data_IF_031947890380
#
_entry.id   IF_031947890380
#
_cell.length_a   1.000
_cell.length_b   1.000
_cell.length_c   1.000
_cell.angle_alpha   90.00
_cell.angle_beta   90.00
_cell.angle_gamma   90.00
#
_symmetry.space_group_name_H-M   'P 1'
#
loop_
_entity.id
_entity.type
_entity.pdbx_description
1 polymer ?
#
# COMPACT_ATOMS: atom_id res chain seq x y z
N UNK A 1 39.87 -34.95 -63.07
CA UNK A 1 38.86 -34.12 -62.38
C UNK A 1 38.51 -34.24 -60.71
N UNK A 2 39.30 -32.78 -60.61
CA UNK A 2 39.28 -32.66 -59.26
C UNK A 2 38.01 -32.20 -58.81
N UNK A 3 36.90 -32.48 -57.62
CA UNK A 3 35.79 -31.96 -56.91
C UNK A 3 36.75 -31.15 -56.21
N UNK A 4 36.37 -29.77 -55.70
CA UNK A 4 36.38 -28.65 -54.71
C UNK A 4 35.60 -29.06 -53.96
N UNK A 5 35.59 -29.29 -52.71
CA UNK A 5 34.72 -29.49 -51.62
C UNK A 5 34.62 -27.97 -50.72
N UNK A 6 33.73 -27.27 -50.83
CA UNK A 6 33.29 -25.78 -50.24
C UNK A 6 33.01 -26.16 -48.73
N UNK A 7 34.52 -25.65 -47.99
CA UNK A 7 34.01 -25.56 -46.71
C UNK A 7 33.27 -24.38 -46.08
N UNK A 8 32.15 -24.48 -45.57
CA UNK A 8 31.12 -23.63 -44.61
C UNK A 8 31.63 -23.58 -43.60
N UNK A 9 32.20 -22.24 -43.35
CA UNK A 9 32.21 -21.87 -42.48
C UNK A 9 31.66 -21.37 -41.31
N UNK A 10 30.76 -22.17 -40.41
CA UNK A 10 30.16 -22.18 -39.47
C UNK A 10 30.13 -20.74 -38.39
N UNK A 11 29.96 -19.06 -38.90
CA UNK A 11 30.09 -18.31 -38.38
C UNK A 11 29.18 -18.61 -36.88
N UNK A 12 30.00 -17.94 -35.63
CA UNK A 12 29.88 -18.32 -33.86
C UNK A 12 28.50 -17.55 -34.33
N UNK A 13 27.39 -17.81 -34.35
CA UNK A 13 26.09 -17.00 -33.76
C UNK A 13 26.54 -16.77 -32.49
N UNK A 14 26.13 -15.39 -31.75
CA UNK A 14 25.77 -14.93 -30.53
C UNK A 14 25.10 -15.20 -30.17
N UNK A 15 25.24 -16.26 -28.74
CA UNK A 15 24.78 -16.43 -28.22
C UNK A 15 23.51 -14.90 -27.23
N UNK A 16 22.21 -15.03 -28.35
CA UNK A 16 21.11 -14.39 -27.18
C UNK A 16 20.55 -14.84 -26.76
N UNK A 17 20.47 -14.58 -25.20
CA UNK A 17 19.45 -15.42 -23.99
C UNK A 17 18.09 -15.67 -25.16
N UNK A 18 18.12 -16.44 -25.29
CA UNK A 18 16.71 -17.44 -25.71
C UNK A 18 15.67 -17.47 -24.79
N UNK A 19 14.77 -16.08 -24.81
CA UNK A 19 13.56 -16.07 -24.11
C UNK A 19 13.09 -17.38 -24.07
N UNK A 20 12.82 -17.82 -23.24
CA UNK A 20 11.90 -19.03 -23.25
C UNK A 20 10.83 -19.21 -23.15
N UNK A 21 9.75 -19.68 -23.86
CA UNK A 21 8.48 -18.84 -24.43
C UNK A 21 7.54 -19.94 -24.53
N UNK A 22 6.57 -20.00 -23.87
CA UNK A 22 5.46 -21.23 -24.40
C UNK A 22 4.07 -20.63 -24.81
N UNK A 23 3.47 -21.22 -25.62
CA UNK A 23 2.15 -20.31 -25.91
C UNK A 23 1.25 -21.58 -25.97
N UNK A 24 0.27 -21.22 -25.65
CA UNK A 24 -1.40 -22.29 -24.92
C UNK A 24 -2.08 -21.64 -25.79
N UNK A 25 -3.08 -22.46 -26.31
CA UNK A 25 -4.17 -21.46 -27.63
C UNK A 25 -5.16 -22.75 -26.68
N UNK A 26 -6.31 -21.96 -26.16
CA UNK A 26 -7.26 -22.43 -25.28
C UNK A 26 -8.67 -21.95 -26.03
N UNK A 27 -9.51 -22.98 -26.98
CA UNK A 27 -10.75 -22.28 -27.84
C UNK A 27 -11.97 -22.73 -26.86
N UNK A 28 -12.53 -21.82 -26.71
CA UNK A 28 -13.91 -22.12 -26.38
C UNK A 28 -15.23 -21.89 -27.02
N UNK A 29 -15.88 -23.03 -27.20
CA UNK A 29 -17.19 -22.10 -27.89
C UNK A 29 -18.02 -20.97 -27.50
N UNK A 30 -18.34 -19.91 -28.54
CA UNK A 30 -18.82 -18.94 -27.71
C UNK A 30 -20.33 -19.53 -26.72
N UNK A 31 -20.22 -18.62 -25.43
CA UNK A 31 -21.47 -18.71 -24.72
C UNK A 31 -22.38 -18.90 -25.47
N UNK A 32 -23.29 -19.27 -25.11
CA UNK A 32 -24.71 -19.68 -25.69
C UNK A 32 -25.75 -18.27 -24.72
N UNK A 33 -26.45 -17.91 -25.33
CA UNK A 33 -27.27 -16.52 -24.62
C UNK A 33 -27.82 -17.08 -23.24
N UNK A 34 -27.99 -17.89 -22.79
CA UNK A 34 -28.18 -18.85 -21.10
C UNK A 34 -26.87 -18.27 -20.38
N UNK A 35 -26.08 -18.93 -21.02
CA UNK A 35 -24.69 -19.10 -20.53
C UNK A 35 -24.27 -17.49 -20.23
N UNK A 36 -24.12 -16.59 -21.23
CA UNK A 36 -23.85 -15.38 -21.07
C UNK A 36 -24.77 -14.80 -20.62
N UNK A 37 -26.33 -15.15 -19.95
CA UNK A 37 -26.67 -14.21 -18.86
C UNK A 37 -26.83 -14.64 -17.40
N UNK A 38 -26.14 -16.40 -17.18
CA UNK A 38 -25.30 -16.51 -16.08
C UNK A 38 -24.40 -15.95 -15.98
N UNK A 39 -23.38 -15.91 -16.59
CA UNK A 39 -21.89 -15.44 -16.89
C UNK A 39 -22.29 -13.61 -15.77
N UNK A 40 -23.29 -13.00 -16.51
CA UNK A 40 -23.13 -11.61 -16.06
C UNK A 40 -24.33 -11.63 -14.72
N UNK A 41 -24.94 -12.39 -14.39
CA UNK A 41 -25.94 -12.84 -13.31
C UNK A 41 -24.49 -12.57 -12.42
N UNK A 42 -23.84 -13.51 -12.11
CA UNK A 42 -22.45 -13.28 -11.27
C UNK A 42 -22.33 -11.87 -11.28
N UNK A 43 -21.77 -11.14 -12.23
CA UNK A 43 -20.88 -10.29 -12.08
C UNK A 43 -22.31 -9.23 -11.90
N UNK A 44 -23.44 -9.25 -11.92
CA UNK A 44 -24.37 -8.14 -11.09
C UNK A 44 -24.71 -8.32 -9.65
N UNK A 45 -24.79 -9.49 -8.78
CA UNK A 45 -24.50 -9.80 -7.63
C UNK A 45 -23.33 -8.92 -6.88
N UNK A 46 -21.91 -9.43 -7.75
CA UNK A 46 -21.15 -8.33 -7.62
C UNK A 46 -20.88 -6.94 -7.38
N UNK A 47 -21.86 -6.52 -8.28
CA UNK A 47 -22.06 -5.26 -8.17
C UNK A 47 -23.07 -4.38 -7.44
N UNK A 48 -24.13 -5.28 -6.72
CA UNK A 48 -25.05 -5.21 -6.17
C UNK A 48 -24.04 -5.45 -4.61
N UNK A 49 -23.25 -5.98 -3.86
CA UNK A 49 -22.23 -6.33 -2.88
C UNK A 49 -21.42 -4.66 -3.22
N UNK A 50 -20.77 -4.70 -4.28
CA UNK A 50 -19.64 -3.16 -4.32
C UNK A 50 -20.82 -2.04 -3.94
N UNK A 51 -21.61 -2.08 -4.83
CA UNK A 51 -22.40 -0.75 -4.44
C UNK A 51 -22.96 -0.36 -2.90
N UNK A 52 -23.52 -1.53 -2.44
CA UNK A 52 -23.95 -1.17 -0.88
C UNK A 52 -22.50 -0.90 0.21
N UNK A 53 -21.53 -1.77 -0.32
CA UNK A 53 -20.07 -1.19 0.07
C UNK A 53 -19.79 0.38 0.07
N UNK A 54 -19.89 0.66 -1.14
CA UNK A 54 -19.65 2.22 -1.26
C UNK A 54 -20.45 3.24 -0.61
N UNK A 55 -21.52 3.14 -0.03
CA UNK A 55 -22.39 3.90 0.81
C UNK A 55 -21.90 3.89 2.10
N UNK A 56 -21.45 2.39 2.64
CA UNK A 56 -20.66 1.81 3.75
C UNK A 56 -19.52 2.82 4.02
N UNK A 57 -18.40 2.39 3.00
CA UNK A 57 -17.35 3.25 3.48
C UNK A 57 -17.50 4.74 3.19
N UNK A 58 -18.23 5.31 2.15
CA UNK A 58 -18.73 6.94 1.88
C UNK A 58 -19.11 7.57 3.57
N UNK A 59 -19.77 6.64 3.76
CA UNK A 59 -20.90 7.55 5.31
C UNK A 59 -19.88 7.45 6.22
N UNK A 60 -19.13 5.66 6.59
CA UNK A 60 -18.73 5.92 8.09
C UNK A 60 -17.18 7.08 7.69
N UNK A 61 -16.41 6.96 6.30
CA UNK A 61 -15.88 8.00 6.49
C UNK A 61 -15.92 9.21 6.96
N UNK A 62 -16.95 9.88 6.38
CA UNK A 62 -17.38 10.94 7.20
C UNK A 62 -17.33 11.13 8.77
N UNK A 63 -17.88 10.05 9.44
CA UNK A 63 -17.51 10.21 10.75
C UNK A 63 -16.19 9.70 11.29
N UNK A 64 -15.80 9.27 10.42
CA UNK A 64 -14.20 8.99 11.19
C UNK A 64 -13.57 10.03 10.79
N UNK A 65 -13.53 10.83 9.93
CA UNK A 65 -12.75 11.95 9.54
C UNK A 65 -13.32 13.28 10.37
N UNK A 66 -14.37 13.63 10.78
CA UNK A 66 -14.43 13.98 11.79
C UNK A 66 -14.10 13.78 13.40
N UNK A 67 -14.44 12.86 13.93
CA UNK A 67 -13.50 11.96 15.30
C UNK A 67 -12.23 12.55 14.85
N UNK A 68 -11.61 12.10 14.09
CA UNK A 68 -10.16 12.28 14.06
C UNK A 68 -9.50 13.95 14.04
N UNK A 69 -10.59 14.59 12.80
CA UNK A 69 -10.36 16.24 13.30
C UNK A 69 -10.46 16.51 14.86
N UNK A 70 -11.23 16.06 15.52
CA UNK A 70 -11.57 16.86 16.87
C UNK A 70 -10.96 15.96 17.73
N UNK A 71 -10.33 14.67 17.99
CA UNK A 71 -9.19 14.18 18.86
C UNK A 71 -8.01 14.67 18.52
N UNK A 72 -7.51 15.25 17.38
CA UNK A 72 -6.58 16.38 17.10
C UNK A 72 -6.48 17.71 17.82
N UNK A 73 -7.61 18.03 17.65
CA UNK A 73 -7.90 19.51 17.75
C UNK A 73 -8.02 19.78 19.44
N UNK A 74 -8.64 18.47 19.69
CA UNK A 74 -8.47 18.24 21.62
C UNK A 74 -7.22 18.45 22.00
N UNK A 75 -6.22 16.96 21.29
CA UNK A 75 -4.96 16.95 21.23
C UNK A 75 -3.58 18.23 21.49
N UNK A 76 -4.37 18.42 20.68
CA UNK A 76 -3.27 19.92 19.93
C UNK A 76 -3.71 21.57 21.46
N UNK A 77 -4.77 21.35 22.10
CA UNK A 77 -5.51 22.08 22.81
C UNK A 77 -4.74 21.90 24.57
N UNK A 78 -4.41 20.57 24.87
CA UNK A 78 -3.78 20.51 25.66
C UNK A 78 -2.53 19.44 26.04
N UNK A 79 -1.72 19.17 24.79
CA UNK A 79 -0.47 19.06 24.48
C UNK A 79 0.59 19.84 25.56
N UNK A 80 1.22 19.27 26.26
CA UNK A 80 2.11 19.91 27.16
C UNK A 80 3.93 19.96 26.60
N UNK A 81 4.24 21.04 26.29
CA UNK A 81 5.94 20.93 24.74
C UNK A 81 6.80 20.56 26.35
N UNK A 82 7.69 19.53 26.56
CA UNK A 82 8.76 19.12 27.02
C UNK A 82 9.99 19.69 26.27
N UNK A 83 10.94 19.81 27.14
CA UNK A 83 12.31 20.79 27.02
C UNK A 83 13.46 19.36 26.86
N UNK A 84 14.05 18.93 26.11
CA UNK A 84 15.31 17.73 25.82
C UNK A 84 15.58 17.46 27.32
N UNK A 85 16.02 18.17 27.99
CA UNK A 85 16.76 17.68 29.42
C UNK A 85 15.84 17.53 30.63
N UNK A 86 14.21 17.88 30.31
CA UNK A 86 12.99 17.76 31.11
C UNK A 86 13.64 16.29 31.77
N UNK A 87 13.30 16.09 32.96
CA UNK A 87 13.27 14.67 34.15
C UNK A 87 12.00 14.67 33.67
N UNK A 88 11.06 13.19 34.04
CA UNK A 88 9.68 13.20 34.36
C UNK A 88 9.12 13.75 35.47
N UNK A 89 8.36 14.57 35.47
CA UNK A 89 7.70 15.01 36.49
C UNK A 89 6.27 14.76 36.66
N UNK A 90 6.07 14.60 38.06
CA UNK A 90 4.53 13.93 38.18
C UNK A 90 3.42 14.40 37.81
N UNK A 91 3.72 15.79 37.82
CA UNK A 91 2.51 16.19 37.35
C UNK A 91 1.93 16.61 35.98
N UNK A 92 2.96 15.45 34.88
CA UNK A 92 2.54 15.49 33.73
C UNK A 92 2.13 13.84 33.55
N UNK A 93 1.48 13.30 34.54
CA UNK A 93 1.34 12.01 34.60
C UNK A 93 0.30 12.09 33.85
N UNK A 94 -0.50 10.98 33.00
CA UNK A 94 -1.84 11.24 32.55
C UNK A 94 -1.89 12.32 31.57
N UNK A 95 -0.84 13.07 31.40
CA UNK A 95 -1.21 14.39 30.42
C UNK A 95 -0.81 14.32 29.30
N UNK A 96 -0.78 14.11 27.73
CA UNK A 96 -0.43 14.70 26.64
C UNK A 96 0.68 15.50 26.47
N UNK A 97 1.62 14.53 26.31
CA UNK A 97 3.21 15.87 25.84
C UNK A 97 3.71 15.65 24.95
N UNK A 98 4.45 16.29 24.70
CA UNK A 98 5.12 16.63 23.33
C UNK A 98 6.87 16.78 23.70
N UNK A 99 7.74 15.74 22.89
CA UNK A 99 8.98 15.96 23.09
C UNK A 99 9.46 15.95 21.94
N UNK A 100 10.53 16.58 21.70
CA UNK A 100 11.86 16.40 20.54
C UNK A 100 13.24 15.46 21.33
N UNK A 101 13.70 14.37 21.13
CA UNK A 101 15.01 14.15 21.35
C UNK A 101 15.34 13.17 20.50
N UNK A 102 16.57 12.49 20.66
CA UNK A 102 17.79 11.87 20.03
C UNK A 102 17.03 10.59 20.45
N UNK A 103 16.78 9.44 19.37
CA UNK A 103 16.37 8.08 19.87
C UNK A 103 18.01 7.04 20.56
N UNK A 104 17.56 6.37 21.63
CA UNK A 104 18.24 5.87 22.37
C UNK A 104 18.17 4.67 22.86
N UNK A 105 18.76 3.32 22.27
CA UNK A 105 18.90 2.20 22.92
C UNK A 105 19.97 1.48 23.45
N UNK A 106 20.24 0.89 24.56
CA UNK A 106 20.99 0.25 25.22
C UNK A 106 22.55 -0.71 24.77
N UNK A 107 21.99 -1.46 23.44
CA UNK A 107 22.84 -2.22 22.88
C UNK A 107 22.48 -2.44 21.60
N UNK A 108 23.46 -2.56 20.58
CA UNK A 108 23.37 -2.70 19.57
C UNK A 108 22.30 -3.94 18.54
N UNK A 109 22.10 -3.73 17.81
CA UNK A 109 21.09 -4.82 17.04
C UNK A 109 22.47 -5.65 16.42
N UNK A 110 22.54 -6.84 16.26
CA UNK A 110 23.31 -7.81 15.76
C UNK A 110 22.54 -8.93 14.72
N UNK A 111 23.06 -9.53 13.62
CA UNK A 111 23.08 -10.45 13.17
C UNK A 111 24.47 -12.00 13.46
N UNK A 112 24.19 -12.67 13.96
CA UNK A 112 25.01 -13.38 13.96
C UNK A 112 25.76 -14.13 13.19
N UNK A 113 25.03 -14.32 12.05
CA UNK A 113 25.10 -15.22 10.71
C UNK A 113 26.00 -14.83 9.81
N UNK A 114 25.89 -13.58 9.94
CA UNK A 114 26.61 -12.53 9.07
C UNK A 114 27.71 -11.15 9.58
N UNK A 115 27.85 -11.18 11.20
CA UNK A 115 28.29 -10.76 11.94
C UNK A 115 28.11 -9.11 11.46
N UNK A 116 26.66 -8.65 10.75
CA UNK A 116 26.04 -7.39 11.21
C UNK A 116 26.16 -6.84 12.67
N UNK A 117 26.20 -5.85 12.75
CA UNK A 117 25.79 -4.69 14.33
C UNK A 117 25.50 -3.30 13.93
N UNK A 118 24.48 -3.02 13.85
CA UNK A 118 23.97 -1.78 14.14
C UNK A 118 23.25 -1.30 15.10
N UNK A 119 23.69 -0.14 16.18
CA UNK A 119 22.74 0.81 16.68
C UNK A 119 21.52 1.33 16.29
N UNK A 120 20.95 0.52 16.55
CA UNK A 120 19.86 1.34 15.61
C UNK A 120 18.39 0.03 16.21
N UNK A 121 16.54 0.86 16.38
CA UNK A 121 15.67 0.43 16.52
C UNK A 121 15.51 -0.73 16.04
N UNK A 122 15.16 -1.24 14.67
CA UNK A 122 15.37 -2.20 14.13
C UNK A 122 16.52 -2.16 12.84
N UNK A 123 16.67 -3.72 12.80
CA UNK A 123 17.75 -4.38 12.50
C UNK A 123 16.68 -5.43 10.91
N UNK A 124 16.60 -5.33 9.83
CA UNK A 124 15.88 -6.60 8.91
C UNK A 124 16.75 -6.94 7.93
N UNK A 125 17.07 -8.11 8.04
CA UNK A 125 17.62 -9.00 6.85
C UNK A 125 16.78 -9.21 5.85
N UNK A 126 17.03 -8.56 4.63
CA UNK A 126 16.78 -9.58 3.74
C UNK A 126 16.82 -10.46 2.67
N UNK A 127 16.35 -11.81 2.07
CA UNK A 127 17.17 -12.49 1.63
C UNK A 127 16.21 -12.41 0.10
N UNK A 128 17.14 -12.98 -0.50
CA UNK A 128 16.37 -13.32 -2.00
C UNK A 128 17.14 -14.33 -2.79
N UNK A 129 16.07 -14.61 -2.94
CA UNK A 129 17.04 -16.21 -4.42
C UNK A 129 16.72 -15.50 -5.62
N UNK A 130 17.59 -16.44 -6.08
CA UNK A 130 17.68 -16.48 -7.72
C UNK A 130 17.01 -17.45 -8.15
N UNK A 131 15.77 -17.26 -9.02
CA UNK A 131 14.42 -18.05 -9.30
C UNK A 131 13.99 -17.69 -10.62
N UNK A 132 13.08 -19.47 -11.11
CA UNK A 132 12.26 -19.15 -11.60
C UNK A 132 11.07 -18.02 -11.65
N UNK A 133 10.53 -17.19 -12.82
CA UNK A 133 9.69 -16.50 -12.56
C UNK A 133 8.66 -16.96 -13.79
N UNK A 134 7.46 -16.93 -13.97
CA UNK A 134 6.39 -17.36 -15.02
C UNK A 134 6.41 -16.05 -15.14
N UNK A 135 5.87 -15.54 -16.37
CA UNK A 135 4.79 -14.12 -17.02
C UNK A 135 4.20 -14.38 -17.54
N UNK A 136 2.64 -14.43 -17.24
CA UNK A 136 1.66 -14.58 -18.81
C UNK A 136 1.26 -13.80 -18.78
N UNK A 137 0.65 -13.68 -20.65
CA UNK A 137 0.41 -12.19 -21.57
C UNK A 137 -1.09 -13.37 -22.08
N UNK A 138 -2.21 -12.68 -21.97
CA UNK A 138 -3.41 -13.25 -22.71
C UNK A 138 -3.87 -12.15 -23.62
N UNK A 139 -4.22 -13.11 -25.35
CA UNK A 139 -4.77 -12.27 -26.22
C UNK A 139 -5.95 -13.03 -26.00
N UNK A 140 -6.86 -12.64 -26.31
CA UNK A 140 -8.35 -13.13 -26.61
C UNK A 140 -8.88 -12.73 -28.44
N UNK A 141 -8.99 -13.67 -29.64
CA UNK A 141 -9.47 -13.37 -30.39
C UNK A 141 -10.30 -14.27 -31.21
N UNK A 142 -10.97 -13.78 -32.20
CA UNK A 142 -12.50 -15.12 -32.42
C UNK A 142 -11.97 -15.30 -33.67
N UNK A 143 -12.21 -16.53 -33.81
CA UNK A 143 -11.82 -17.29 -35.16
C UNK A 143 -12.35 -18.54 -35.59
N UNK A 144 -13.13 -18.14 -36.57
CA UNK A 144 -14.19 -19.86 -37.22
C UNK A 144 -15.36 -19.71 -36.32
N UNK A 145 -15.98 -18.80 -35.65
CA UNK A 145 -16.99 -18.96 -34.57
C UNK A 145 -16.49 -19.46 -33.33
N UNK A 146 -15.53 -19.66 -32.90
CA UNK A 146 -15.01 -20.28 -31.69
C UNK A 146 -14.13 -18.44 -30.91
N UNK A 147 -14.72 -18.27 -29.60
CA UNK A 147 -13.50 -17.24 -29.20
C UNK A 147 -12.05 -17.91 -28.45
N UNK A 148 -10.86 -17.24 -29.06
CA UNK A 148 -9.93 -18.58 -28.66
C UNK A 148 -9.12 -17.28 -27.71
N UNK A 149 -8.98 -18.03 -26.96
CA UNK A 149 -7.32 -17.64 -25.62
C UNK A 149 -6.01 -17.88 -26.16
N UNK A 150 -5.17 -16.72 -26.65
CA UNK A 150 -3.84 -17.55 -26.71
C UNK A 150 -2.80 -16.73 -25.66
N UNK A 151 -2.52 -17.30 -24.44
CA UNK A 151 -1.62 -17.34 -23.63
C UNK A 151 -0.34 -17.52 -24.00
N UNK A 152 0.97 -16.29 -23.36
CA UNK A 152 2.01 -16.55 -24.06
C UNK A 152 2.55 -16.75 -22.58
N UNK A 153 3.41 -17.58 -22.48
CA UNK A 153 3.73 -17.44 -21.07
C UNK A 153 5.87 -17.91 -21.54
N UNK A 154 5.87 -16.28 -20.83
CA UNK A 154 7.80 -16.14 -20.27
C UNK A 154 7.90 -16.48 -19.17
N UNK A 155 9.61 -17.35 -19.18
CA UNK A 155 10.28 -18.00 -18.16
C UNK A 155 11.61 -17.14 -17.76
N UNK A 156 11.95 -16.13 -16.97
CA UNK A 156 13.08 -15.53 -16.50
C UNK A 156 13.64 -16.07 -15.18
N UNK A 157 14.88 -15.89 -14.73
CA UNK A 157 15.64 -15.48 -13.97
C UNK A 157 15.94 -14.66 -13.07
N UNK A 158 15.36 -14.43 -12.02
CA UNK A 158 14.90 -13.23 -11.17
C UNK A 158 15.11 -13.42 -9.73
N UNK A 159 15.93 -12.47 -9.09
CA UNK A 159 16.12 -12.50 -8.09
C UNK A 159 15.07 -11.95 -7.23
N UNK A 160 14.13 -12.98 -6.33
CA UNK A 160 12.51 -12.70 -5.48
C UNK A 160 12.84 -13.18 -4.08
N UNK A 161 12.18 -12.23 -3.04
CA UNK A 161 12.35 -12.31 -1.79
C UNK A 161 11.52 -13.13 -1.70
N UNK A 162 10.09 -13.69 -1.97
CA UNK A 162 9.07 -15.14 -2.00
C UNK A 162 9.66 -15.71 -3.19
N UNK A 163 9.28 -17.27 -2.31
CA UNK A 163 9.35 -18.00 -2.68
C UNK A 163 8.55 -18.55 -3.55
N UNK A 164 9.06 -18.55 -5.11
CA UNK A 164 8.09 -19.14 -5.87
C UNK A 164 8.22 -20.20 -6.04
N UNK A 165 6.84 -20.73 -6.17
CA UNK A 165 6.69 -22.72 -6.24
C UNK A 165 6.70 -22.88 -8.05
N UNK A 166 7.65 -23.56 -8.35
CA UNK A 166 7.56 -23.70 -10.05
C UNK A 166 6.94 -24.89 -10.55
N UNK A 167 5.91 -25.47 -9.80
CA UNK A 167 4.78 -26.79 -9.68
C UNK A 167 3.67 -25.79 -10.24
N UNK A 168 3.41 -24.65 -10.01
CA UNK A 168 2.31 -23.98 -10.36
C UNK A 168 2.63 -23.42 -11.79
N UNK A 169 3.59 -23.48 -12.50
CA UNK A 169 4.30 -23.05 -14.06
C UNK A 169 3.15 -23.61 -14.68
N UNK A 170 3.03 -23.21 -16.44
CA UNK A 170 2.42 -24.22 -17.15
C UNK A 170 3.26 -25.30 -18.03
N UNK A 171 4.50 -24.75 -17.55
CA UNK A 171 5.74 -25.26 -17.92
C UNK A 171 6.71 -25.83 -17.20
N UNK A 172 6.78 -26.19 -16.23
CA UNK A 172 6.86 -27.12 -15.08
C UNK A 172 8.85 -27.11 -15.38
N UNK A 173 9.04 -27.94 -16.51
CA UNK A 173 10.00 -28.91 -17.40
C UNK A 173 11.42 -27.67 -17.88
N UNK A 174 11.95 -28.23 -16.97
CA UNK A 174 13.20 -26.91 -17.42
C UNK A 174 13.39 -25.30 -16.00
N UNK A 175 12.01 -25.13 -15.72
CA UNK A 175 12.05 -24.13 -14.64
C UNK A 175 11.91 -24.70 -13.25
N UNK A 176 12.48 -25.07 -12.78
CA UNK A 176 12.61 -25.97 -11.29
C UNK A 176 12.94 -25.38 -10.28
N UNK A 177 12.43 -24.57 -9.25
CA UNK A 177 12.70 -23.57 -8.33
C UNK A 177 12.83 -24.47 -6.98
N UNK A 178 14.06 -24.51 -6.45
CA UNK A 178 14.26 -25.23 -4.97
C UNK A 178 12.93 -24.65 -3.60
N UNK A 179 12.42 -25.61 -3.39
CA UNK A 179 11.26 -25.50 -2.59
C UNK A 179 11.63 -24.94 -1.07
N UNK A 180 12.73 -24.70 -1.32
CA UNK A 180 12.62 -23.64 0.07
C UNK A 180 13.81 -22.55 -0.35
N UNK A 181 13.75 -21.38 0.93
CA UNK A 181 15.09 -20.67 1.14
C UNK A 181 16.29 -21.44 2.13
N UNK A 182 17.70 -21.05 1.49
CA UNK A 182 18.60 -21.56 2.78
C UNK A 182 18.67 -20.90 4.35
N UNK A 183 18.32 -19.93 3.50
CA UNK A 183 17.96 -18.97 4.78
C UNK A 183 16.66 -17.84 4.79
N UNK A 184 16.15 -17.45 6.24
CA UNK A 184 15.19 -16.83 6.39
C UNK A 184 15.03 -15.00 6.00
N UNK A 185 14.28 -14.43 6.03
CA UNK A 185 14.34 -12.92 5.90
C UNK A 185 13.82 -12.61 7.44
N UNK A 186 14.41 -11.94 8.11
CA UNK A 186 14.01 -11.52 9.50
C UNK A 186 14.22 -10.06 9.79
N UNK A 187 13.00 -9.35 10.55
CA UNK A 187 13.28 -7.83 11.25
C UNK A 187 13.35 -8.52 12.89
N UNK A 188 14.55 -7.68 13.83
CA UNK A 188 14.47 -7.97 14.85
C UNK A 188 14.57 -6.36 15.22
N UNK A 189 14.00 -6.28 16.52
CA UNK A 189 13.78 -5.03 16.97
C UNK A 189 14.03 -4.91 18.48
N UNK A 190 14.97 -3.94 18.96
CA UNK A 190 15.43 -3.48 20.16
C UNK A 190 14.10 -3.60 20.91
N UNK A 191 14.27 -4.05 22.64
CA UNK A 191 13.02 -3.92 22.95
C UNK A 191 13.06 -2.87 24.10
N UNK A 192 14.35 -2.17 24.42
CA UNK A 192 14.39 -1.07 25.04
C UNK A 192 14.66 0.52 23.86
N UNK A 193 13.60 1.09 24.02
CA UNK A 193 13.73 2.43 23.19
C UNK A 193 14.03 3.35 24.25
N UNK A 194 14.01 4.39 24.16
CA UNK A 194 14.25 5.85 24.70
C UNK A 194 14.40 7.00 23.39
N UNK A 195 13.74 7.84 24.10
CA UNK A 195 13.19 9.32 24.00
C UNK A 195 13.57 10.24 24.91
N UNK A 196 15.07 11.27 24.77
CA UNK A 196 15.08 11.51 26.37
C UNK A 196 15.29 10.52 27.35
N UNK A 197 14.30 11.01 28.49
CA UNK A 197 14.17 10.47 29.97
C UNK A 197 13.37 9.21 29.83
N UNK A 198 12.40 9.27 28.36
CA UNK A 198 11.15 8.41 28.28
C UNK A 198 11.62 7.46 27.68
N UNK A 199 11.13 6.02 27.46
CA UNK A 199 11.08 4.61 27.23
C UNK A 199 9.68 5.04 26.55
N UNK A 200 9.86 4.59 24.97
CA UNK A 200 8.81 4.48 24.01
C UNK A 200 7.69 3.16 24.36
N UNK A 201 6.72 3.54 24.01
CA UNK A 201 5.57 2.10 24.12
C UNK A 201 5.84 1.05 22.81
N UNK A 202 5.32 0.26 22.83
CA UNK A 202 5.11 -0.93 21.38
C UNK A 202 4.60 -0.62 20.97
N UNK A 203 3.66 0.49 20.55
CA UNK A 203 2.95 1.13 19.27
C UNK A 203 3.70 2.45 18.17
N UNK A 204 4.80 3.70 19.64
CA UNK A 204 5.50 4.25 19.02
C UNK A 204 6.85 3.59 18.51
N UNK A 205 7.31 2.65 18.84
CA UNK A 205 8.41 1.50 18.28
C UNK A 205 7.97 1.21 16.63
N UNK A 206 6.56 0.79 16.67
CA UNK A 206 5.92 -0.15 15.41
C UNK A 206 6.22 0.69 14.49
N UNK A 207 6.01 2.28 14.50
CA UNK A 207 5.87 3.70 13.63
C UNK A 207 6.97 3.50 12.98
N UNK A 208 7.79 2.95 13.92
CA UNK A 208 9.96 3.87 12.89
C UNK A 208 10.07 2.51 11.83
N UNK A 209 9.36 2.72 10.78
CA UNK A 209 9.84 2.17 9.59
C UNK A 209 10.68 2.54 8.41
N UNK A 210 10.93 3.86 8.62
CA UNK A 210 11.88 4.17 7.39
C UNK A 210 13.12 3.51 7.58
N UNK A 211 13.10 2.49 7.03
CA UNK A 211 14.44 1.50 6.46
C UNK A 211 15.21 2.13 5.39
N UNK A 212 16.60 2.06 5.70
CA UNK A 212 17.22 2.08 5.21
C UNK A 212 18.94 1.42 4.91
N UNK A 213 19.10 1.32 3.71
CA UNK A 213 19.89 0.06 3.82
C UNK A 213 21.20 0.18 4.18
N UNK A 214 21.66 -0.86 4.76
CA UNK A 214 22.86 -0.89 5.08
C UNK A 214 24.10 -1.08 4.14
N UNK A 215 25.18 -0.22 4.14
CA UNK A 215 26.45 -0.24 3.03
C UNK A 215 27.24 -0.86 3.79
N UNK A 216 27.44 -2.44 3.14
CA UNK A 216 28.21 -3.60 3.83
C UNK A 216 29.95 -3.38 3.68
N UNK A 217 30.26 -2.11 2.88
CA UNK A 217 31.60 -1.62 2.43
C UNK A 217 32.05 -1.04 3.64
N UNK A 218 31.43 -0.63 4.56
CA UNK A 218 31.60 -0.12 5.33
C UNK A 218 32.06 -0.97 6.88
N UNK A 219 31.64 -2.39 6.59
CA UNK A 219 31.66 -3.15 7.96
C UNK A 219 32.84 -3.80 7.70
N UNK A 220 33.25 -4.24 8.95
CA UNK A 220 34.37 -5.40 8.75
C UNK A 220 34.24 -6.27 7.65
N UNK A 221 35.29 -6.75 6.81
CA UNK A 221 35.24 -7.37 6.06
C UNK A 221 34.86 -8.91 6.58
N UNK A 222 34.46 -10.00 6.21
CA UNK A 222 33.91 -11.20 6.81
C UNK A 222 35.45 -12.29 6.69
N UNK A 223 35.37 -13.52 7.17
CA UNK A 223 36.23 -13.75 7.52
C UNK A 223 36.88 -14.38 6.35
N UNK A 224 37.92 -14.76 6.03
CA UNK A 224 38.74 -15.47 4.61
C UNK A 224 38.06 -16.79 4.74
N UNK A 225 37.34 -17.50 5.67
CA UNK A 225 37.18 -18.61 5.68
C UNK A 225 35.99 -18.89 5.59
N UNK A 226 34.73 -17.62 5.26
CA UNK A 226 33.62 -17.64 4.88
C UNK A 226 33.07 -18.44 3.41
N UNK A 227 32.00 -19.00 3.17
CA UNK A 227 31.42 -19.00 2.20
C UNK A 227 30.72 -17.77 1.18
N UNK A 228 31.22 -16.54 2.00
CA UNK A 228 30.11 -15.52 2.00
C UNK A 228 30.98 -14.50 0.43
N UNK A 229 30.49 -13.85 -0.20
CA UNK A 229 31.38 -13.40 -1.32
C UNK A 229 30.28 -11.69 -1.12
N UNK A 230 31.07 -10.70 -0.77
CA UNK A 230 30.45 -9.24 -0.56
C UNK A 230 30.90 -8.83 -1.39
N UNK A 231 29.44 -8.15 -2.38
CA UNK A 231 29.37 -7.18 -4.09
C UNK A 231 28.70 -6.42 -3.77
N UNK A 232 28.76 -5.02 -4.04
CA UNK A 232 27.99 -4.13 -3.46
C UNK A 232 27.18 -3.96 -2.02
N UNK A 233 26.15 -3.94 -1.94
CA UNK A 233 25.59 -4.15 -0.53
C UNK A 233 25.12 -5.63 -0.17
N UNK A 234 25.39 -6.20 -0.60
CA UNK A 234 24.62 -7.81 -0.57
C UNK A 234 25.78 -8.86 -0.06
N UNK A 235 25.57 -9.46 0.53
CA UNK A 235 26.04 -11.09 0.73
C UNK A 235 25.43 -12.18 -0.03
N UNK A 236 26.60 -12.93 -0.73
CA UNK A 236 26.43 -13.92 -1.75
C UNK A 236 26.77 -15.16 -1.20
N UNK A 237 25.89 -15.65 -1.03
CA UNK A 237 26.18 -17.71 -0.98
C UNK A 237 26.75 -18.27 -2.14
N UNK A 238 27.08 -17.18 -3.09
CA UNK A 238 27.63 -17.85 -4.25
C UNK A 238 29.04 -17.30 -4.35
N UNK A 239 30.14 -18.46 -5.30
CA UNK A 239 31.17 -17.31 -5.53
C UNK A 239 31.05 -16.89 -6.39
N UNK A 240 30.09 -16.59 -7.36
CA UNK A 240 29.93 -16.13 -8.42
C UNK A 240 28.84 -14.91 -8.33
N UNK A 241 28.67 -13.99 -7.98
CA UNK A 241 27.62 -13.38 -7.62
C UNK A 241 27.51 -12.94 -9.04
N UNK A 242 27.89 -12.38 -10.17
CA UNK A 242 27.80 -11.84 -11.50
C UNK A 242 27.16 -12.97 -12.00
N UNK A 243 27.21 -14.22 -12.30
CA UNK A 243 26.46 -15.52 -12.36
C UNK A 243 25.81 -16.25 -12.03
N UNK A 244 24.84 -15.90 -11.16
CA UNK A 244 23.69 -16.75 -10.73
C UNK A 244 23.34 -17.44 -10.99
N UNK A 245 23.67 -18.96 -10.22
CA UNK A 245 22.52 -20.18 -10.47
C UNK A 245 21.18 -19.95 -10.21
N UNK A 246 20.10 -20.94 -10.39
CA UNK A 246 18.98 -21.41 -9.69
C UNK A 246 19.31 -21.86 -8.11
N UNK A 247 18.60 -21.15 -7.66
CA UNK A 247 19.03 -21.78 -5.72
C UNK A 247 20.08 -21.12 -5.30
N UNK A 248 20.59 -20.11 -5.99
CA UNK A 248 21.72 -18.95 -5.04
C UNK A 248 21.03 -18.00 -4.59
N UNK A 249 21.64 -17.77 -3.09
CA UNK A 249 21.04 -16.58 -2.36
C UNK A 249 21.56 -15.74 -1.74
N UNK A 250 21.28 -14.16 -2.32
CA UNK A 250 21.91 -13.19 -1.36
C UNK A 250 21.29 -12.54 -0.69
N UNK A 251 21.92 -12.12 0.29
CA UNK A 251 21.03 -11.25 1.59
C UNK A 251 21.51 -9.61 1.70
N UNK A 252 20.44 -9.00 2.35
CA UNK A 252 20.95 -7.64 2.30
C UNK A 252 20.36 -7.01 3.92
N UNK A 253 20.72 -6.33 4.40
CA UNK A 253 20.56 -5.40 6.02
C UNK A 253 19.95 -3.95 5.21
N UNK A 254 19.03 -3.26 5.93
CA UNK A 254 18.39 -2.78 6.34
C UNK A 254 18.05 -2.16 7.72
N UNK A 255 18.19 -0.71 8.30
CA UNK A 255 17.81 -0.11 9.53
C UNK A 255 17.21 0.51 9.87
N UNK A 256 16.22 0.77 10.52
CA UNK A 256 15.77 1.87 11.00
C UNK A 256 15.70 2.59 12.28
N UNK A 257 15.31 3.82 12.26
CA UNK A 257 15.51 4.98 13.66
C UNK A 257 17.40 4.50 14.34
N UNK A 258 18.20 5.14 13.84
CA UNK A 258 19.54 5.56 14.45
C UNK A 258 19.65 5.42 15.73
N UNK A 259 20.25 5.34 16.50
CA UNK A 259 19.95 5.49 18.00
C UNK A 259 21.49 5.52 18.77
N UNK A 260 22.61 5.62 17.99
CA UNK A 260 23.97 5.69 18.38
C UNK A 260 24.97 6.85 18.11
N UNK A 261 25.90 6.92 19.12
CA UNK A 261 26.61 8.52 18.99
C UNK A 261 27.82 8.00 18.10
N UNK A 262 27.64 6.76 17.66
CA UNK A 262 28.37 6.79 16.45
C UNK A 262 28.89 7.51 15.27
N UNK A 263 29.88 7.65 14.47
CA UNK A 263 29.78 8.02 12.81
C UNK A 263 28.81 7.22 12.00
N UNK A 264 29.31 5.98 12.53
CA UNK A 264 28.88 5.05 11.66
C UNK A 264 27.69 4.34 11.97
N UNK A 265 26.18 4.07 11.25
CA UNK A 265 26.09 4.21 9.76
C UNK A 265 25.45 6.00 10.27
N UNK A 266 25.41 6.40 11.18
CA UNK A 266 24.90 7.75 11.35
C UNK A 266 24.91 8.44 12.83
N UNK A 267 24.80 9.61 13.07
CA UNK A 267 24.60 9.84 14.51
C UNK A 267 23.39 9.51 14.12
N UNK A 268 22.81 9.10 15.97
CA UNK A 268 21.12 9.13 16.42
C UNK A 268 20.37 9.86 15.63
N UNK A 269 19.27 8.92 15.54
CA UNK A 269 17.93 10.29 14.50
C UNK A 269 17.18 11.13 15.54
N UNK A 270 17.27 12.13 15.62
CA UNK A 270 16.12 13.30 16.05
C UNK A 270 14.55 13.06 16.05
N UNK A 271 13.62 12.56 16.56
CA UNK A 271 12.50 12.03 16.96
C UNK A 271 11.36 13.19 17.60
N UNK A 272 10.82 13.68 16.82
CA UNK A 272 9.41 14.28 17.92
C UNK A 272 8.04 13.22 17.84
N UNK A 273 7.81 13.14 19.69
CA UNK A 273 6.90 11.94 20.00
C UNK A 273 5.74 12.72 20.71
N UNK A 274 4.44 12.98 20.41
CA UNK A 274 3.36 12.91 20.69
C UNK A 274 2.93 12.05 21.43
N UNK A 275 2.83 11.50 22.74
CA UNK A 275 1.69 10.78 23.27
C UNK A 275 1.56 10.93 24.77
N UNK A 276 1.25 10.11 25.78
CA UNK A 276 0.54 10.10 27.58
C UNK A 276 1.84 9.75 28.21
N UNK A 277 2.23 10.83 28.77
CA UNK A 277 3.20 10.35 29.86
C UNK A 277 2.61 9.52 30.93
N UNK A 278 3.48 8.72 31.53
CA UNK A 278 3.07 7.48 32.66
C UNK A 278 4.25 7.17 32.99
N UNK A 279 4.77 8.14 34.22
CA UNK A 279 6.35 7.85 34.77
C UNK A 279 7.50 8.18 33.72
N UNK A 280 8.02 6.91 33.59
CA UNK A 280 9.21 7.31 32.60
C UNK A 280 8.92 6.58 31.32
N UNK A 281 7.57 6.37 31.02
CA UNK A 281 7.09 5.44 30.07
C UNK A 281 6.08 6.82 28.72
N UNK A 282 6.14 6.89 27.62
CA UNK A 282 5.44 6.75 26.74
C UNK A 282 4.06 6.56 26.02
N UNK A 283 3.04 6.58 26.57
CA UNK A 283 1.63 5.59 26.41
C UNK A 283 0.60 6.35 25.79
N UNK A 284 -0.33 5.41 24.80
CA UNK A 284 -1.11 6.02 23.81
C UNK A 284 -1.85 6.89 25.06
N UNK A 285 -2.61 7.98 24.55
CA UNK A 285 -3.82 8.96 25.07
C UNK A 285 -4.70 9.06 24.80
N UNK A 286 -5.72 8.22 25.11
CA UNK A 286 -7.21 8.26 24.73
C UNK A 286 -8.02 9.58 25.07
N UNK A 287 -8.50 10.13 23.28
CA UNK A 287 -9.32 11.32 23.49
C UNK A 287 -10.46 11.30 23.91
N UNK A 288 -11.24 11.91 24.50
CA UNK A 288 -12.76 12.05 24.62
C UNK A 288 -13.72 11.53 23.08
N UNK A 289 -13.37 11.94 22.38
CA UNK A 289 -13.67 11.46 20.89
C UNK A 289 -13.51 10.01 20.40
N UNK A 290 -12.66 9.44 21.40
CA UNK A 290 -12.74 8.19 21.17
C UNK A 290 -11.21 7.59 20.08
N UNK A 291 -10.20 8.63 19.83
CA UNK A 291 -9.08 8.03 18.82
C UNK A 291 -8.13 7.98 20.01
N UNK A 292 -7.35 7.38 19.84
CA UNK A 292 -5.95 6.81 20.57
C UNK A 292 -4.76 7.80 19.77
N UNK A 293 -4.05 9.04 20.21
CA UNK A 293 -2.99 9.44 20.30
C UNK A 293 -1.60 9.19 20.22
N UNK A 294 -1.18 8.79 19.84
CA UNK A 294 0.34 7.88 19.67
C UNK A 294 1.22 8.21 18.15
N UNK A 295 2.39 9.32 18.60
CA UNK A 295 2.55 9.68 17.33
C UNK A 295 3.74 9.90 17.47
N UNK A 296 4.87 9.09 16.33
CA UNK A 296 6.34 9.70 16.27
C UNK A 296 6.26 9.91 14.63
N UNK A 297 7.10 11.43 14.75
CA UNK A 297 7.67 11.50 13.85
C UNK A 297 9.73 11.64 13.35
N UNK A 298 10.01 10.82 12.27
CA UNK A 298 11.71 10.52 12.45
C UNK A 298 11.83 11.98 12.13
N UNK A 299 11.69 13.30 12.51
CA UNK A 299 12.22 14.50 12.35
C UNK A 299 12.11 15.47 13.73
N UNK A 300 12.68 16.60 13.62
CA UNK A 300 12.28 17.50 14.45
C UNK A 300 12.01 18.20 14.35
N UNK A 301 10.09 17.93 14.78
CA UNK A 301 8.46 19.04 14.27
C UNK A 301 8.65 20.02 16.25
N UNK A 302 7.61 20.98 16.25
CA UNK A 302 6.60 21.46 16.98
C UNK A 302 5.51 20.66 17.27
N UNK A 303 4.70 20.49 18.42
CA UNK A 303 4.01 20.10 18.37
C UNK A 303 2.96 20.13 17.70
N UNK A 304 2.65 21.96 17.56
CA UNK A 304 1.59 22.54 16.16
C UNK A 304 1.76 21.78 14.92
N UNK A 305 3.29 22.05 14.18
CA UNK A 305 3.98 21.15 12.90
C UNK A 305 3.33 19.66 12.97
N UNK A 306 3.59 18.82 14.16
CA UNK A 306 3.02 17.54 14.21
C UNK A 306 1.26 17.52 13.93
N UNK A 307 0.79 18.38 14.89
CA UNK A 307 -0.73 18.05 14.51
C UNK A 307 -1.27 18.81 13.37
N UNK A 308 -0.56 19.79 12.81
CA UNK A 308 -1.18 20.04 11.78
C UNK A 308 -0.87 19.12 10.40
N UNK A 309 0.42 18.50 10.59
CA UNK A 309 0.55 16.99 9.47
C UNK A 309 -0.41 16.03 9.72
N UNK A 310 -0.87 15.73 10.75
CA UNK A 310 -1.71 14.78 11.55
C UNK A 310 -3.48 15.00 10.64
N UNK A 311 -3.85 16.36 11.11
CA UNK A 311 -4.85 17.32 10.09
C UNK A 311 -4.59 17.27 8.92
N UNK A 312 -3.38 17.06 7.92
CA UNK A 312 -3.23 16.92 6.95
C UNK A 312 -3.15 15.63 6.15
N UNK A 313 -2.78 14.73 6.96
CA UNK A 313 -3.35 13.15 6.60
C UNK A 313 -4.23 13.21 6.87
N UNK A 314 -4.91 13.04 7.52
CA UNK A 314 -6.65 12.76 7.96
C UNK A 314 -7.30 13.53 6.65
N UNK A 315 -7.37 14.87 6.42
CA UNK A 315 -7.74 15.37 5.23
C UNK A 315 -7.57 14.34 3.81
N UNK A 316 -6.16 14.09 3.65
CA UNK A 316 -5.83 13.40 2.62
C UNK A 316 -6.27 12.19 2.47
N UNK A 317 -6.47 11.68 3.62
CA UNK A 317 -7.61 10.17 3.75
C UNK A 317 -8.52 10.12 3.45
N UNK A 318 -9.17 10.98 4.10
CA UNK A 318 -10.80 11.59 3.64
C UNK A 318 -11.08 11.70 2.49
N UNK A 319 -9.95 12.65 1.64
CA UNK A 319 -10.49 12.45 0.03
C UNK A 319 -10.19 11.28 -0.61
N UNK A 320 -9.25 10.59 -0.32
CA UNK A 320 -8.55 9.43 -0.75
C UNK A 320 -9.93 8.58 -0.79
N UNK A 321 -10.31 8.05 0.40
CA UNK A 321 -11.96 7.40 0.69
C UNK A 321 -13.08 7.78 -0.14
N UNK A 322 -13.55 8.78 0.15
CA UNK A 322 -14.20 9.48 -0.87
C UNK A 322 -14.35 9.50 -2.24
N UNK A 323 -12.77 9.88 -3.16
CA UNK A 323 -12.67 8.63 -4.81
C UNK A 323 -12.66 7.30 -4.48
N UNK A 324 -12.29 6.35 -3.58
CA UNK A 324 -12.33 5.39 -3.40
C UNK A 324 -13.80 4.57 -3.38
N UNK A 325 -14.92 5.53 -2.23
CA UNK A 325 -16.12 4.88 -2.49
C UNK A 325 -16.99 5.61 -3.38
N UNK A 326 -16.78 6.42 -4.66
CA UNK A 326 -17.43 6.94 -5.53
C UNK A 326 -16.86 5.97 -6.68
N UNK A 327 -15.29 5.18 -6.06
CA UNK A 327 -15.13 4.40 -7.49
C UNK A 327 -16.01 3.03 -7.28
N UNK A 328 -16.06 2.53 -6.05
CA UNK A 328 -16.76 1.70 -5.78
C UNK A 328 -18.00 1.41 -6.43
N UNK A 329 -18.27 2.77 -5.95
CA UNK A 329 -19.94 2.92 -6.64
C UNK A 329 -20.06 3.30 -8.02
N UNK A 330 -19.79 3.71 -8.58
CA UNK A 330 -19.10 3.25 -10.01
C UNK A 330 -19.12 2.24 -11.03
N UNK A 331 -17.95 1.37 -10.10
CA UNK A 331 -17.82 -0.14 -10.62
C UNK A 331 -19.38 -0.85 -10.38
N UNK A 332 -19.83 -0.36 -9.14
CA UNK A 332 -20.95 -1.30 -8.66
C UNK A 332 -22.31 -1.56 -9.74
N UNK A 333 -22.27 -0.11 -9.91
CA UNK A 333 -23.37 0.82 -11.13
C UNK A 333 -23.13 -0.24 -12.53
N UNK A 334 -21.80 -0.01 -12.87
CA UNK A 334 -21.77 -0.58 -14.35
C UNK A 334 -21.39 -2.05 -14.15
N UNK A 335 -21.38 -3.04 -13.65
CA UNK A 335 -21.44 -4.11 -13.19
C UNK A 335 -23.12 -4.59 -13.40
N UNK A 336 -24.23 -3.98 -12.39
CA UNK A 336 -25.57 -4.26 -12.23
C UNK A 336 -25.92 -3.72 -13.92
N UNK A 337 -25.68 -2.89 -14.36
CA UNK A 337 -25.97 -2.37 -15.63
C UNK A 337 -25.36 -3.33 -17.27
N UNK A 338 -24.11 -3.81 -16.52
CA UNK A 338 -24.06 -4.88 -17.67
C UNK A 338 -25.29 -6.21 -18.07
N UNK A 339 -26.07 -6.14 -17.24
CA UNK A 339 -26.88 -7.19 -17.73
C UNK A 339 -27.74 -6.59 -19.12
N UNK A 340 -28.16 -5.44 -18.84
CA UNK A 340 -28.73 -4.51 -20.18
C UNK A 340 -28.02 -4.84 -21.28
N UNK A 341 -27.09 -4.68 -21.46
CA UNK A 341 -25.85 -5.03 -22.47
C UNK A 341 -26.23 -6.30 -22.86
N UNK A 342 -26.18 -6.71 -22.26
CA UNK A 342 -26.23 -8.52 -22.67
C UNK A 342 -27.62 -9.11 -23.19
N UNK A 343 -28.38 -8.49 -22.59
CA UNK A 343 -30.17 -8.48 -23.18
C UNK A 343 -30.58 -7.78 -24.65
N UNK A 344 -29.52 -6.66 -24.80
CA UNK A 344 -29.20 -5.45 -26.15
C UNK A 344 -28.78 -6.32 -26.94
N UNK A 345 -27.99 -7.39 -26.77
CA UNK A 345 -26.79 -7.83 -27.73
C UNK A 345 -27.16 -7.88 -28.57
N UNK A 346 -28.31 -8.49 -29.05
CA UNK A 346 -29.22 -8.91 -30.13
C UNK A 346 -29.63 -7.65 -31.55
N UNK A 347 -29.37 -6.43 -30.87
CA UNK A 347 -29.40 -5.42 -31.89
C UNK A 347 -28.61 -4.56 -32.17
N UNK A 348 -27.47 -4.98 -32.98
CA UNK A 348 -26.56 -4.38 -33.32
C UNK A 348 -25.99 -2.79 -33.01
N UNK A 349 -27.45 -1.93 -33.84
CA UNK A 349 -27.30 -0.65 -33.96
C UNK A 349 -27.63 0.19 -32.80
N UNK A 350 -28.44 -0.69 -31.81
CA UNK A 350 -28.35 -0.14 -30.82
C UNK A 350 -27.74 -0.17 -29.27
N UNK A 351 -27.01 -1.43 -30.00
CA UNK A 351 -25.42 -1.75 -28.61
C UNK A 351 -24.91 -0.71 -28.72
N UNK A 352 -24.24 0.32 -29.84
CA UNK A 352 -23.45 1.62 -29.66
C UNK A 352 -24.23 2.64 -28.74
N UNK A 353 -24.93 2.89 -29.24
CA UNK A 353 -25.90 4.40 -28.33
C UNK A 353 -25.89 3.98 -27.26
N UNK A 354 -26.56 2.65 -26.92
CA UNK A 354 -27.00 2.29 -25.62
C UNK A 354 -25.73 2.44 -24.57
N UNK A 355 -24.40 1.20 -25.34
CA UNK A 355 -23.53 1.55 -24.42
C UNK A 355 -23.05 2.77 -23.66
N UNK A 356 -22.74 3.96 -24.68
CA UNK A 356 -22.62 5.29 -24.15
C UNK A 356 -23.55 6.03 -23.12
N UNK A 357 -24.53 5.83 -23.78
CA UNK A 357 -25.44 5.96 -22.60
C UNK A 357 -25.80 5.70 -21.20
N UNK A 358 -25.49 4.32 -21.08
CA UNK A 358 -25.39 3.30 -20.27
C UNK A 358 -24.21 3.56 -19.32
N UNK A 359 -22.94 4.24 -19.76
CA UNK A 359 -21.73 4.82 -19.36
C UNK A 359 -21.56 5.69 -18.89
N UNK A 360 -22.72 6.78 -19.41
CA UNK A 360 -22.99 8.25 -18.74
C UNK A 360 -24.07 8.29 -17.70
N UNK A 361 -24.35 7.45 -18.04
CA UNK A 361 -25.55 7.30 -16.66
C UNK A 361 -25.29 6.93 -15.58
N UNK A 362 -24.46 5.67 -15.43
CA UNK A 362 -23.70 4.92 -14.74
C UNK A 362 -22.91 6.28 -13.93
N UNK A 363 -21.86 7.08 -14.38
CA UNK A 363 -21.34 8.22 -14.21
C UNK A 363 -21.95 9.15 -13.48
N UNK A 364 -23.28 9.31 -13.88
CA UNK A 364 -23.95 10.54 -13.41
C UNK A 364 -24.55 10.17 -11.94
N UNK A 365 -25.32 8.75 -12.55
CA UNK A 365 -25.73 8.34 -11.08
C UNK A 365 -24.83 7.99 -9.99
N UNK A 366 -23.66 7.45 -10.10
CA UNK A 366 -22.19 7.13 -9.02
C UNK A 366 -22.02 8.38 -8.46
N UNK A 367 -21.35 9.95 -9.10
CA UNK A 367 -21.50 11.31 -8.79
C UNK A 367 -22.40 11.93 -7.83
N UNK A 368 -24.12 11.77 -8.16
CA UNK A 368 -25.03 12.08 -7.72
C UNK A 368 -25.70 11.26 -6.00
N UNK A 369 -25.25 10.24 -6.18
CA UNK A 369 -25.60 9.61 -5.22
C UNK A 369 -24.23 9.33 -3.95
N UNK A 370 -22.76 9.48 -4.61
CA UNK A 370 -21.88 9.68 -3.64
C UNK A 370 -21.61 10.93 -2.72
N UNK A 371 -22.29 12.19 -3.68
CA UNK A 371 -22.78 13.23 -3.17
C UNK A 371 -23.29 13.66 -1.99
N UNK A 372 -25.07 13.07 -2.71
CA UNK A 372 -25.58 12.84 -1.23
C UNK A 372 -25.35 11.81 -0.12
N UNK A 373 -24.57 10.81 -0.57
CA UNK A 373 -24.29 9.99 1.02
C UNK A 373 -23.29 10.71 1.62
N UNK A 374 -22.50 11.10 1.38
CA UNK A 374 -21.24 12.20 1.70
C UNK A 374 -22.25 14.00 2.75
N UNK A 375 -22.97 13.92 1.81
CA UNK A 375 -23.69 15.02 2.46
C UNK A 375 -24.94 14.76 3.69
N UNK A 376 -25.42 13.24 3.75
CA UNK A 376 -26.26 12.36 4.56
C UNK A 376 -25.34 12.65 5.83
N UNK A 377 -23.71 12.06 5.64
CA UNK A 377 -23.02 11.89 6.62
C UNK A 377 -22.87 13.26 7.52
N UNK A 378 -22.57 13.96 6.70
CA UNK A 378 -22.56 15.53 6.86
C UNK A 378 -23.84 16.07 7.62
N UNK A 379 -25.02 15.84 7.47
CA UNK A 379 -26.14 15.75 8.51
C UNK A 379 -25.83 15.08 9.59
N UNK A 380 -25.61 13.91 9.58
CA UNK A 380 -25.62 12.95 10.97
C UNK A 380 -24.65 13.22 11.72
N UNK A 381 -23.37 13.82 11.23
CA UNK A 381 -22.02 13.70 12.24
C UNK A 381 -21.99 15.10 12.32
N UNK A 382 -22.42 16.22 12.06
CA UNK A 382 -22.19 17.46 11.75
C UNK A 382 -23.67 18.52 12.18
N UNK A 383 -24.61 18.01 12.70
CA UNK A 383 -26.07 18.51 12.81
C UNK A 383 -25.96 20.42 12.89
N UNK A 384 -25.27 20.74 13.24
CA UNK A 384 -25.39 22.05 13.42
C UNK A 384 -24.64 22.71 12.20
N UNK A 385 -23.79 22.51 11.46
CA UNK A 385 -23.59 22.89 10.27
C UNK A 385 -24.45 22.32 9.13
N UNK A 386 -25.44 21.23 9.19
CA UNK A 386 -25.81 21.19 8.06
C UNK A 386 -27.20 21.88 8.36
N UNK A 387 -27.69 22.30 9.32
CA UNK A 387 -28.90 23.37 9.76
C UNK A 387 -28.82 24.64 8.94
N UNK A 388 -27.55 25.30 9.30
CA UNK A 388 -27.10 26.29 8.88
C UNK A 388 -26.47 26.47 7.71
N UNK A 389 -26.25 25.17 7.16
CA UNK A 389 -26.51 25.44 5.50
C UNK A 389 -27.80 24.82 4.77
N UNK A 390 -28.54 24.32 5.25
CA UNK A 390 -29.85 24.33 4.70
C UNK A 390 -30.83 25.43 4.84
N UNK A 391 -30.46 26.54 6.58
CA UNK A 391 -31.07 27.66 6.36
C UNK A 391 -30.76 28.42 5.81
N UNK A 392 -29.14 29.32 5.16
CA UNK A 392 -28.95 29.22 4.52
C UNK A 392 -28.93 29.32 2.96
N UNK A 393 -29.39 27.98 2.31
CA UNK A 393 -30.13 27.60 1.35
C UNK A 393 -31.22 27.86 1.00
N UNK A 394 -32.24 27.61 2.06
CA UNK A 394 -33.93 28.19 2.51
C UNK A 394 -34.25 29.36 2.36
N UNK A 395 -33.73 30.26 3.15
CA UNK A 395 -34.44 31.42 3.84
C UNK A 395 -34.29 32.88 2.20
N UNK A 396 -33.30 32.36 1.57
CA UNK A 396 -33.39 33.11 -0.01
C UNK A 396 -34.62 32.80 -0.47
N UNK A 397 -35.31 31.58 -0.61
CA UNK A 397 -35.87 30.67 -1.50
C UNK A 397 -37.52 31.48 -0.73
N UNK A 398 -37.95 31.23 0.28
CA UNK A 398 -38.90 31.97 1.27
C UNK A 398 -39.15 32.99 1.11
N UNK A 399 -37.77 34.16 1.35
CA UNK A 399 -37.72 35.41 0.84
C UNK A 399 -38.21 35.81 -0.29
N UNK A 400 -37.80 35.27 -1.49
CA UNK A 400 -38.15 35.50 -2.92
C UNK A 400 -39.23 34.56 -3.40
N UNK A 401 -40.31 33.80 -2.60
CA UNK A 401 -41.68 33.33 -2.78
C UNK A 401 -42.14 34.23 -1.84
N UNK A 402 -42.18 35.11 -0.64
CA UNK A 402 -42.73 35.86 0.00
C UNK A 402 -43.05 37.37 -0.35
N UNK A 403 -42.07 37.54 -1.66
CA UNK A 403 -42.02 38.81 -2.24
C UNK A 403 -42.67 39.11 -3.86
N UNK A 404 -43.09 37.62 -4.21
CA UNK A 404 -43.21 37.12 -5.60
C UNK A 404 -45.19 37.97 -5.48
N UNK A 405 -45.44 38.54 -6.41
CA UNK A 405 -46.83 39.72 -6.59
C UNK A 405 -47.49 38.11 -6.67
N UNK A 406 -48.83 38.14 -6.22
CA UNK A 406 -49.77 37.35 -5.95
C UNK A 406 -50.20 37.72 -7.79
N UNK A 407 -50.43 36.66 -8.61
CA UNK A 407 -51.17 36.39 -9.90
C UNK A 407 -52.54 36.47 -9.46
N UNK A 408 -52.86 37.94 -10.31
CA UNK A 408 -54.21 38.07 -10.32
C UNK A 408 -54.94 37.40 -11.11
N UNK A 409 -55.79 36.65 -10.69
CA UNK A 409 -56.43 35.58 -11.68
C UNK A 409 -57.47 36.81 -12.88
N UNK A 410 -57.44 36.83 -13.79
CA UNK A 410 -58.24 37.34 -14.42
C UNK A 410 -58.89 35.97 -15.06
#
# INVERSE_FOLDING_TARGET
MVGRGTIQTMSASTLSAEHDQHTRTTSRSKPGFLERLSETAGGTVLGVTLFALSFYVLFTNEGRALRTATSLDEGLSQVVSLHLYSSPLDHNNNHLVHLTAPLRTLQPLHDPNYRVAVQAVKLKRQVEMYQWVEYSESRDYDEGGESKTETTYNYNTEWKAELINSRNFDKEIGHINPSAMAVESVTVVTPDVQVGPFSLSKGLVDQIENFQTLRLKDLPAPDSDSFLTVDEDYFYHTQHPRRPEVGDVRVSFSYAGLSGEGSYPGPAQTVSVVAMQSDDTLKPFRTKSGDILEIIYLEELTAEEVFEREQKNNAMLTWALRAGGWLLMFLGISLMIRIIHTLVDWVPILRELISLGLKLFALCVSCSLSLLTISSGWIFYRPLVAVGLIAMAVIPIVIARSRAPAKKHQ
#
